data_IF_404097560946
#
_entry.id   IF_404097560946
#
_cell.length_a   1.000
_cell.length_b   1.000
_cell.length_c   1.000
_cell.angle_alpha   90.00
_cell.angle_beta   90.00
_cell.angle_gamma   90.00
#
_symmetry.space_group_name_H-M   'P 1'
#
loop_
_entity.id
_entity.type
_entity.pdbx_description
1 polymer ?
#
# COMPACT_ATOMS: atom_id res chain seq x y z
N UNK A 1 -9.12 45.66 -9.13
CA UNK A 1 -9.88 44.48 -7.84
C UNK A 1 -8.83 43.27 -8.05
N UNK A 2 -7.50 43.02 -7.43
CA UNK A 2 -6.64 42.28 -7.78
C UNK A 2 -6.35 41.64 -6.36
N UNK A 3 -7.09 40.48 -6.28
CA UNK A 3 -6.97 39.73 -4.88
C UNK A 3 -7.50 38.69 -4.62
N UNK A 4 -7.74 37.68 -6.11
CA UNK A 4 -7.95 36.17 -5.19
C UNK A 4 -7.41 35.10 -6.09
N UNK A 5 -6.64 35.39 -7.13
CA UNK A 5 -6.16 34.11 -8.22
C UNK A 5 -4.43 33.86 -7.21
N UNK A 6 -3.89 34.67 -6.76
CA UNK A 6 -2.30 34.25 -5.77
C UNK A 6 -2.70 32.91 -4.42
N UNK A 7 -3.95 32.67 -3.58
CA UNK A 7 -3.93 32.01 -2.91
C UNK A 7 -4.40 30.49 -3.12
N UNK A 8 -4.76 30.16 -4.42
CA UNK A 8 -5.27 28.77 -5.09
C UNK A 8 -3.96 28.31 -5.21
N UNK A 9 -3.04 28.49 -6.28
CA UNK A 9 -1.60 27.56 -6.41
C UNK A 9 -1.00 27.47 -5.40
N UNK A 10 -0.55 28.54 -4.16
CA UNK A 10 -0.26 27.97 -2.82
C UNK A 10 -0.12 26.86 -2.23
N UNK A 11 -1.95 26.76 -1.69
CA UNK A 11 -2.48 25.76 -1.34
C UNK A 11 -2.10 24.21 -2.01
N UNK A 12 -2.52 24.44 -3.30
CA UNK A 12 -1.96 23.35 -4.28
C UNK A 12 -0.48 22.51 -4.04
N UNK A 13 0.47 23.43 -4.45
CA UNK A 13 1.92 22.95 -4.08
C UNK A 13 1.98 22.14 -2.37
N UNK A 14 1.49 23.21 -1.57
CA UNK A 14 1.68 22.39 0.15
C UNK A 14 0.96 21.04 -0.11
N UNK A 15 -0.51 20.79 -0.40
CA UNK A 15 -1.06 19.92 -0.57
C UNK A 15 -0.08 19.02 -1.65
N UNK A 16 0.33 19.04 -2.22
CA UNK A 16 0.86 18.10 -3.57
C UNK A 16 2.51 17.70 -2.60
N UNK A 17 3.01 18.73 -1.54
CA UNK A 17 3.93 18.31 -1.11
C UNK A 17 3.61 17.49 0.53
N UNK A 18 2.75 17.88 1.04
CA UNK A 18 2.47 16.61 1.64
C UNK A 18 1.78 15.26 1.63
N UNK A 19 1.19 15.49 0.34
CA UNK A 19 1.08 13.76 -0.18
C UNK A 19 1.82 13.27 -0.43
N UNK A 20 3.59 13.87 -1.13
CA UNK A 20 4.36 12.82 -1.97
C UNK A 20 5.36 12.77 -0.30
N UNK A 21 5.37 13.68 0.99
CA UNK A 21 6.21 13.16 2.01
C UNK A 21 5.52 11.92 2.74
N UNK A 22 4.06 11.58 2.78
CA UNK A 22 3.07 10.61 3.79
C UNK A 22 3.39 9.48 2.70
N UNK A 23 3.12 9.69 0.90
CA UNK A 23 3.51 8.41 0.09
C UNK A 23 4.97 8.10 0.22
N UNK A 24 6.23 9.10 0.20
CA UNK A 24 7.04 8.36 0.55
C UNK A 24 7.39 7.79 1.87
N UNK A 25 6.97 8.16 3.09
CA UNK A 25 7.06 7.47 4.32
C UNK A 25 6.36 6.22 4.16
N UNK A 26 5.25 5.85 3.72
CA UNK A 26 4.82 4.81 3.30
C UNK A 26 5.50 3.69 2.95
N UNK A 27 5.70 4.36 1.72
CA UNK A 27 7.22 3.11 0.95
C UNK A 27 7.84 2.70 1.09
N UNK A 28 8.73 3.69 1.91
CA UNK A 28 9.88 3.35 2.93
C UNK A 28 9.36 2.16 3.84
N UNK A 29 8.32 2.21 4.69
CA UNK A 29 7.89 1.09 5.78
C UNK A 29 7.77 -0.07 5.02
N UNK A 30 6.68 0.07 3.91
CA UNK A 30 6.52 -0.92 2.89
C UNK A 30 7.85 -1.85 2.57
N UNK A 31 8.86 -1.37 2.59
CA UNK A 31 10.35 -1.51 1.84
C UNK A 31 10.95 -2.38 2.76
N UNK A 32 10.79 -1.79 4.11
CA UNK A 32 11.04 -2.06 5.31
C UNK A 32 10.70 -3.51 5.96
N UNK A 33 9.62 -3.86 5.37
CA UNK A 33 8.74 -4.85 6.11
C UNK A 33 8.70 -5.95 4.68
N UNK A 34 8.92 -5.74 3.66
CA UNK A 34 9.08 -6.66 2.35
C UNK A 34 10.50 -6.87 2.82
N UNK A 35 11.46 -6.57 3.02
CA UNK A 35 12.60 -6.93 3.22
C UNK A 35 12.85 -7.88 4.25
N UNK A 36 12.23 -7.41 5.22
CA UNK A 36 12.53 -8.48 6.59
C UNK A 36 11.76 -9.89 6.14
N UNK A 37 10.56 -10.16 4.89
CA UNK A 37 9.86 -11.64 4.75
C UNK A 37 10.76 -12.58 4.27
N UNK A 38 12.02 -12.29 3.88
CA UNK A 38 12.77 -13.42 3.50
C UNK A 38 13.43 -14.43 4.61
N UNK A 39 13.39 -13.45 5.53
CA UNK A 39 14.64 -14.03 6.88
C UNK A 39 13.80 -14.21 8.09
N UNK A 40 12.45 -13.94 7.85
CA UNK A 40 11.55 -13.37 9.26
C UNK A 40 10.89 -15.47 8.43
N UNK A 41 10.23 -15.72 9.93
CA UNK A 41 9.62 -16.66 10.33
C UNK A 41 8.13 -16.68 9.93
N UNK A 42 7.46 -18.17 9.47
CA UNK A 42 5.92 -18.33 9.08
C UNK A 42 5.10 -17.03 9.23
N UNK A 43 5.18 -17.02 11.02
CA UNK A 43 3.93 -16.20 11.85
C UNK A 43 4.46 -14.89 11.44
N UNK A 44 5.60 -14.76 11.19
CA UNK A 44 6.26 -13.19 11.70
C UNK A 44 6.12 -12.33 9.79
N UNK A 45 5.83 -13.79 9.17
CA UNK A 45 5.97 -13.19 7.57
C UNK A 45 4.27 -12.93 7.60
N UNK A 46 3.55 -13.62 8.29
CA UNK A 46 1.78 -12.97 7.79
C UNK A 46 1.98 -11.86 8.64
N UNK A 47 2.27 -11.30 9.50
CA UNK A 47 2.05 -9.99 10.35
C UNK A 47 2.54 -9.25 9.70
N UNK A 48 4.08 -9.20 9.03
CA UNK A 48 4.08 -8.29 7.90
C UNK A 48 3.37 -8.45 6.60
N UNK A 49 2.46 -8.90 6.02
CA UNK A 49 2.03 -9.28 5.13
C UNK A 49 0.29 -8.76 5.62
N UNK A 50 0.36 -8.60 6.78
CA UNK A 50 -1.10 -7.49 7.13
C UNK A 50 -0.61 -6.34 7.83
N UNK A 51 0.48 -5.58 8.14
CA UNK A 51 0.57 -4.69 7.76
C UNK A 51 0.98 -3.91 6.56
N UNK A 52 1.73 -4.34 5.66
CA UNK A 52 1.77 -4.59 4.83
C UNK A 52 0.28 -4.05 3.88
N UNK A 53 -0.65 -4.97 4.28
CA UNK A 53 -1.80 -4.65 3.55
C UNK A 53 -2.91 -3.57 4.16
N UNK A 54 -2.87 -3.35 5.55
CA UNK A 54 -3.06 -2.12 6.12
C UNK A 54 -2.83 -0.76 5.73
N UNK A 55 -1.26 -0.40 5.45
CA UNK A 55 -0.64 0.17 4.73
C UNK A 55 -1.23 0.57 3.16
N UNK A 56 -1.31 0.02 2.11
CA UNK A 56 -1.33 -0.14 0.91
C UNK A 56 -2.77 0.18 0.96
N UNK A 57 -3.85 -0.80 1.02
CA UNK A 57 -5.49 -0.91 0.94
C UNK A 57 -6.14 -0.07 1.80
N UNK A 58 -5.40 0.58 2.94
CA UNK A 58 -5.77 1.53 4.44
C UNK A 58 -5.36 3.24 4.23
N UNK A 59 -3.84 3.11 3.34
CA UNK A 59 -3.51 4.28 3.73
C UNK A 59 -3.15 5.16 2.36
N UNK A 60 -2.63 4.19 1.95
CA UNK A 60 -1.77 4.57 0.38
C UNK A 60 -1.85 3.37 -0.79
N UNK A 61 -2.79 3.52 -1.51
CA UNK A 61 -3.22 2.43 -2.48
C UNK A 61 -2.79 2.81 -3.88
N UNK A 62 -2.07 3.86 -3.93
CA UNK A 62 -1.27 4.04 -5.24
C UNK A 62 0.15 2.94 -4.94
N UNK A 63 0.54 2.67 -3.74
CA UNK A 63 1.79 2.01 -3.69
C UNK A 63 1.28 0.48 -4.06
N UNK A 64 0.42 -0.06 -4.35
CA UNK A 64 0.09 -1.10 -4.85
C UNK A 64 0.72 -1.62 -6.07
N UNK A 65 0.57 -0.85 -6.89
CA UNK A 65 1.11 -0.98 -8.09
C UNK A 65 2.54 -1.58 -7.86
N UNK A 66 3.18 -0.82 -7.07
CA UNK A 66 4.64 -0.94 -7.22
C UNK A 66 5.25 -2.29 -6.38
N UNK A 67 4.04 -2.64 -5.72
CA UNK A 67 4.65 -3.86 -4.44
C UNK A 67 3.72 -4.94 -5.07
N UNK A 68 2.68 -5.10 -5.20
CA UNK A 68 1.73 -6.01 -6.01
C UNK A 68 2.87 -7.48 -5.81
N UNK A 69 3.67 -7.95 -7.20
CA UNK A 69 4.55 -8.46 -7.69
C UNK A 69 5.58 -8.92 -6.87
N UNK A 70 5.88 -8.17 -5.53
CA UNK A 70 6.58 -8.91 -4.65
C UNK A 70 5.86 -9.45 -3.55
N UNK A 71 4.53 -9.15 -3.46
CA UNK A 71 3.84 -9.60 -2.35
C UNK A 71 3.24 -11.11 -3.37
N UNK A 72 2.77 -11.12 -4.28
CA UNK A 72 2.51 -12.22 -5.57
C UNK A 72 3.64 -13.08 -5.12
N UNK A 73 4.74 -12.90 -5.12
CA UNK A 73 5.68 -14.15 -5.16
C UNK A 73 6.20 -14.92 -4.42
N UNK A 74 5.55 -14.41 -3.12
CA UNK A 74 5.18 -14.92 -1.71
C UNK A 74 3.51 -16.36 -1.86
N UNK A 75 3.08 -16.33 -2.69
CA UNK A 75 2.62 -17.51 -3.04
C UNK A 75 2.83 -18.50 -3.37
N UNK A 76 4.25 -18.35 -3.39
CA UNK A 76 4.76 -19.81 -3.49
C UNK A 76 5.75 -20.36 -2.31
N UNK A 77 5.62 -19.44 -1.32
CA UNK A 77 6.35 -19.85 -0.13
C UNK A 77 6.36 -21.55 0.10
N UNK A 78 7.07 -21.57 1.22
CA UNK A 78 7.19 -23.28 1.92
C UNK A 78 5.47 -23.23 2.93
N UNK A 79 5.98 -22.51 3.25
CA UNK A 79 4.31 -22.58 4.58
C UNK A 79 2.96 -22.18 3.78
N UNK A 80 1.78 -22.95 4.08
CA UNK A 80 0.62 -22.73 3.93
C UNK A 80 0.45 -21.79 3.99
N UNK A 81 0.34 -21.49 5.49
CA UNK A 81 -0.33 -20.03 6.16
C UNK A 81 0.22 -18.91 5.54
N UNK A 82 1.54 -18.50 5.15
CA UNK A 82 2.05 -17.68 4.44
C UNK A 82 1.23 -17.22 3.50
N UNK A 83 1.19 -18.57 2.00
CA UNK A 83 0.29 -18.64 1.02
C UNK A 83 -1.10 -18.45 1.20
N UNK A 84 -1.65 -18.70 2.19
CA UNK A 84 -3.23 -18.54 2.44
C UNK A 84 -3.44 -16.27 2.77
N UNK A 85 -2.65 -15.99 2.78
CA UNK A 85 -2.27 -14.93 3.54
C UNK A 85 -2.03 -14.31 2.50
N UNK A 86 -1.49 -14.59 1.56
CA UNK A 86 -1.35 -13.84 -0.05
C UNK A 86 -2.70 -13.71 -0.94
N UNK A 87 -3.63 -15.01 -0.67
CA UNK A 87 -4.72 -15.05 -1.11
C UNK A 87 -5.92 -14.17 0.02
N UNK A 88 -5.81 -14.31 0.88
CA UNK A 88 -6.27 -12.97 1.61
C UNK A 88 -5.97 -11.53 1.03
N UNK A 89 -5.12 -10.96 0.58
CA UNK A 89 -4.31 -9.82 0.47
C UNK A 89 -5.08 -9.70 -0.89
N UNK A 90 -4.87 -10.88 -1.67
CA UNK A 90 -5.69 -10.47 -3.17
C UNK A 90 -7.46 -10.11 -3.32
N UNK A 91 -8.07 -10.99 -2.13
CA UNK A 91 -9.20 -10.91 -2.41
C UNK A 91 -9.87 -9.55 -1.85
N UNK A 92 -8.59 -8.67 -0.49
CA UNK A 92 -9.01 -7.33 -0.51
C UNK A 92 -9.15 -6.66 -1.50
N UNK A 93 -7.88 -6.82 -2.29
CA UNK A 93 -7.77 -6.23 -3.47
C UNK A 93 -8.55 -5.91 -4.21
N UNK A 94 -9.44 -7.04 -4.75
CA UNK A 94 -10.75 -7.45 -5.44
C UNK A 94 -11.53 -6.83 -4.94
N UNK A 95 -12.00 -7.04 -3.93
CA UNK A 95 -13.47 -6.10 -3.45
C UNK A 95 -12.75 -4.25 -2.91
N UNK A 96 -11.78 -3.93 -2.80
CA UNK A 96 -11.85 -2.51 -2.57
C UNK A 96 -11.52 -1.89 -4.12
N UNK A 97 -11.28 -2.55 -5.27
CA UNK A 97 -11.46 -2.39 -6.74
C UNK A 97 -12.68 -2.35 -7.13
N UNK A 98 -13.71 -3.05 -6.94
CA UNK A 98 -15.07 -3.41 -7.32
C UNK A 98 -15.76 -2.52 -6.78
N UNK A 99 -15.42 -2.24 -5.40
CA UNK A 99 -16.13 -1.36 -4.76
C UNK A 99 -16.20 0.28 -5.45
N UNK A 100 -15.06 0.38 -5.89
CA UNK A 100 -15.05 1.83 -6.44
C UNK A 100 -15.86 1.69 -7.75
N UNK A 101 -15.97 0.72 -8.85
CA UNK A 101 -16.43 0.07 -10.09
C UNK A 101 -17.98 0.61 -10.10
N UNK A 102 -18.47 0.10 -8.98
CA UNK A 102 -19.74 0.35 -8.75
C UNK A 102 -20.51 1.52 -7.99
N UNK A 103 -19.95 2.39 -8.10
CA UNK A 103 -20.42 3.74 -7.33
C UNK A 103 -19.94 4.86 -8.67
N UNK A 104 -19.58 4.77 -9.61
CA UNK A 104 -19.98 5.24 -10.62
C UNK A 104 -21.13 5.05 -11.70
#
# INVERSE_FOLDING_TARGET
>A
MDGLLGRSQFLGEAVNLFTDEKTANARSKVVEWLNDVPNAEASTKCDLLVKVQEMILGSCVELLEEFLEHILSLAHDANADVRKQVVCFIEQICKVKWSYSHKL
#
